data_IF_095529385635
#
_entry.id   IF_095529385635
#
_cell.length_a   1.000
_cell.length_b   1.000
_cell.length_c   1.000
_cell.angle_alpha   90.00
_cell.angle_beta   90.00
_cell.angle_gamma   90.00
#
_symmetry.space_group_name_H-M   'P 1'
#
loop_
_entity.id
_entity.type
_entity.pdbx_description
1 polymer ?
#
# COMPACT_ATOMS: atom_id res chain seq x y z
N UNK A 1 -10.63 -19.53 19.08
CA UNK A 1 -10.46 -18.86 18.72
C UNK A 1 -10.87 -17.95 17.80
N UNK A 2 -11.71 -17.51 17.96
CA UNK A 2 -11.20 -16.95 16.56
C UNK A 2 -10.87 -15.34 16.61
N UNK A 3 -10.26 -15.26 18.17
CA UNK A 3 -10.02 -14.13 17.99
C UNK A 3 -9.18 -13.28 17.17
N UNK A 4 -7.99 -14.83 16.74
CA UNK A 4 -7.01 -14.08 15.76
C UNK A 4 -7.46 -13.91 14.96
N UNK A 5 -8.37 -14.14 14.37
CA UNK A 5 -8.55 -13.42 12.78
C UNK A 5 -9.29 -12.63 13.24
N UNK A 6 -9.91 -11.76 14.03
CA UNK A 6 -10.20 -10.52 13.99
C UNK A 6 -9.20 -10.08 14.09
N UNK A 7 -7.97 -9.98 15.04
CA UNK A 7 -7.45 -9.35 14.80
C UNK A 7 -6.83 -8.95 13.35
N UNK A 8 -6.68 -10.28 12.66
CA UNK A 8 -6.37 -10.10 11.35
C UNK A 8 -7.25 -10.52 10.54
N UNK A 9 -7.46 -9.36 9.47
CA UNK A 9 -8.56 -9.96 8.80
C UNK A 9 -7.93 -10.47 7.67
N UNK A 10 -8.39 -11.61 6.98
CA UNK A 10 -8.19 -12.29 6.16
C UNK A 10 -7.86 -11.66 4.80
N UNK A 11 -8.99 -10.35 4.05
CA UNK A 11 -9.29 -9.23 3.15
C UNK A 11 -9.26 -7.91 3.64
N UNK A 12 -8.48 -7.09 3.19
CA UNK A 12 -8.83 -5.77 2.85
C UNK A 12 -9.26 -5.16 1.82
N UNK A 13 -10.02 -4.38 1.53
CA UNK A 13 -10.44 -3.73 0.66
C UNK A 13 -10.42 -2.61 0.30
N UNK A 14 -10.17 -1.51 -0.79
CA UNK A 14 -10.73 -0.05 -0.53
C UNK A 14 -11.38 -0.52 -1.92
N UNK A 15 -11.57 0.60 -2.51
CA UNK A 15 -12.29 1.45 -4.25
C UNK A 15 -11.14 0.87 -5.16
N UNK A 16 -9.71 0.81 -4.82
CA UNK A 16 -8.73 0.86 -6.20
C UNK A 16 -7.69 -0.64 -5.61
N UNK A 17 -8.18 -1.00 -4.38
CA UNK A 17 -6.45 -2.24 -4.03
C UNK A 17 -7.67 -3.24 -2.83
N UNK A 18 -7.01 -4.15 -3.23
CA UNK A 18 -7.47 -5.34 -2.28
C UNK A 18 -6.21 -6.47 -2.06
N UNK A 19 -6.06 -6.74 -0.66
CA UNK A 19 -5.11 -7.19 -0.38
C UNK A 19 -5.61 -8.33 0.88
N UNK A 20 -4.42 -9.28 0.54
CA UNK A 20 -4.48 -10.60 1.65
C UNK A 20 -3.25 -11.21 2.05
N UNK A 21 -3.19 -11.83 2.90
CA UNK A 21 -2.12 -12.42 3.87
C UNK A 21 -2.49 -14.29 4.15
N UNK A 22 -1.40 -14.67 3.45
CA UNK A 22 -1.17 -16.17 3.76
C UNK A 22 0.00 -16.41 4.71
N UNK A 23 -0.87 -16.47 5.76
CA UNK A 23 0.40 -16.77 6.57
C UNK A 23 1.00 -18.35 6.68
N UNK A 24 0.85 -19.19 5.76
CA UNK A 24 1.43 -20.48 5.66
C UNK A 24 2.38 -20.08 5.20
N UNK A 25 2.63 -19.12 3.82
CA UNK A 25 3.39 -18.94 3.45
C UNK A 25 3.96 -18.01 3.81
N UNK A 26 3.91 -17.36 4.89
CA UNK A 26 4.17 -15.89 4.95
C UNK A 26 4.51 -15.01 3.66
N UNK A 27 3.25 -14.67 2.94
CA UNK A 27 3.21 -13.82 1.98
C UNK A 27 2.21 -12.92 2.24
N UNK A 28 2.35 -11.77 1.56
CA UNK A 28 1.18 -10.73 1.17
C UNK A 28 0.83 -10.72 -0.26
N UNK A 29 -0.22 -10.57 -0.78
CA UNK A 29 -0.98 -9.92 -1.98
C UNK A 29 -1.43 -8.69 -2.41
N UNK A 30 -1.58 -8.21 -3.09
CA UNK A 30 -2.04 -6.78 -3.52
C UNK A 30 -2.24 -6.97 -4.69
N UNK A 31 -3.64 -6.52 -4.67
CA UNK A 31 -4.73 -6.72 -6.45
C UNK A 31 -4.49 -5.24 -6.33
N UNK A 32 -4.65 -4.76 -7.67
CA UNK A 32 -4.60 -3.41 -8.31
C UNK A 32 -5.93 -3.77 -9.25
N UNK A 33 -7.17 -3.23 -8.51
CA UNK A 33 -8.28 -3.37 -9.28
C UNK A 33 -8.12 -3.22 -10.32
N UNK A 34 -8.58 -1.69 -10.64
CA UNK A 34 -8.42 -1.01 -12.12
C UNK A 34 -7.67 -1.82 -13.03
N UNK A 35 -6.56 -2.40 -12.35
CA UNK A 35 -5.44 -2.53 -13.29
C UNK A 35 -5.37 -4.28 -13.74
N UNK A 36 -6.07 -4.94 -13.28
CA UNK A 36 -5.87 -6.74 -13.30
C UNK A 36 -4.65 -6.89 -13.24
N UNK A 37 -3.74 -6.25 -11.68
CA UNK A 37 -2.58 -6.33 -11.69
C UNK A 37 -2.59 -7.25 -9.47
N UNK A 38 -1.91 -8.27 -9.72
CA UNK A 38 -1.30 -8.94 -8.79
C UNK A 38 -0.67 -8.75 -8.25
N UNK A 39 0.05 -8.45 -7.39
CA UNK A 39 1.68 -8.79 -7.03
C UNK A 39 1.74 -9.51 -5.19
N UNK A 40 2.80 -10.36 -5.18
CA UNK A 40 3.26 -11.21 -4.17
C UNK A 40 3.99 -10.45 -3.27
N UNK A 41 4.18 -10.17 -2.19
CA UNK A 41 5.82 -10.24 -1.58
C UNK A 41 5.78 -11.05 -0.54
N UNK A 42 6.87 -11.49 0.33
CA UNK A 42 6.70 -12.09 1.15
C UNK A 42 6.85 -11.07 2.40
N UNK A 43 6.46 -11.52 3.76
CA UNK A 43 6.50 -10.29 4.83
C UNK A 43 7.82 -9.71 5.04
N UNK A 44 9.14 -10.02 4.45
CA UNK A 44 10.08 -8.67 4.67
C UNK A 44 9.64 -8.04 3.79
N UNK A 45 9.64 -8.29 2.03
CA UNK A 45 9.56 -7.63 1.41
C UNK A 45 8.31 -6.32 1.71
N UNK A 46 7.15 -7.30 1.74
CA UNK A 46 5.95 -6.06 2.01
C UNK A 46 5.77 -5.41 3.21
N UNK A 47 6.62 -5.30 3.96
CA UNK A 47 7.07 -4.18 5.21
C UNK A 47 8.15 -3.29 4.55
N UNK A 48 9.39 -3.31 3.66
CA UNK A 48 9.63 -2.65 3.26
C UNK A 48 8.63 -1.57 2.67
N UNK A 49 8.46 -2.56 1.50
CA UNK A 49 7.58 -2.07 0.20
C UNK A 49 6.33 -1.00 0.90
N UNK A 50 5.80 -1.36 2.26
CA UNK A 50 5.07 -0.59 2.61
C UNK A 50 5.86 0.83 3.76
N UNK A 51 6.72 1.06 3.96
CA UNK A 51 7.26 1.89 4.80
C UNK A 51 7.31 2.95 3.44
N UNK A 52 8.09 2.54 2.28
CA UNK A 52 8.03 3.38 1.08
C UNK A 52 6.61 3.96 0.68
N UNK A 53 5.49 3.26 0.61
CA UNK A 53 4.06 3.74 0.74
C UNK A 53 3.43 4.67 1.88
N UNK A 54 4.43 4.62 2.87
CA UNK A 54 4.03 5.71 3.90
C UNK A 54 4.46 6.67 4.23
N UNK A 55 5.71 6.45 3.47
CA UNK A 55 6.59 7.71 3.15
C UNK A 55 6.35 8.90 2.44
N UNK A 56 6.12 8.08 1.58
CA UNK A 56 5.13 8.86 0.09
C UNK A 56 3.49 9.43 0.56
N UNK A 57 2.96 8.66 1.49
CA UNK A 57 1.84 9.31 1.55
C UNK A 57 2.02 10.44 2.67
N UNK A 58 2.92 10.49 3.34
CA UNK A 58 3.24 11.63 4.30
C UNK A 58 3.54 12.85 3.32
N UNK A 59 4.62 12.59 2.18
CA UNK A 59 4.80 13.00 1.59
C UNK A 59 3.42 14.32 0.93
N UNK A 60 2.81 13.27 0.45
CA UNK A 60 1.66 14.27 -0.33
C UNK A 60 0.87 14.96 0.47
N UNK A 61 0.41 14.54 1.94
CA UNK A 61 0.05 15.23 2.97
C UNK A 61 0.49 16.63 2.93
N UNK A 62 1.66 16.70 3.53
CA UNK A 62 2.36 17.75 3.88
C UNK A 62 2.36 18.67 2.74
N UNK A 63 2.51 18.06 0.91
CA UNK A 63 2.67 18.79 0.23
C UNK A 63 0.97 19.40 -0.02
N UNK A 64 -0.22 19.34 -0.13
CA UNK A 64 -1.05 19.35 0.28
C UNK A 64 -1.43 20.35 0.93
N UNK A 65 -1.50 20.21 2.17
CA UNK A 65 -1.54 21.13 3.04
C UNK A 65 -0.61 22.46 2.82
N UNK A 66 0.08 22.64 2.30
CA UNK A 66 0.82 23.36 2.04
C UNK A 66 0.91 24.20 0.40
N UNK A 67 -0.61 23.41 -0.28
CA UNK A 67 -0.68 24.34 -0.99
C UNK A 67 -0.39 23.79 -2.05
N UNK A 68 0.10 22.83 -2.47
CA UNK A 68 0.54 22.27 -3.92
C UNK A 68 2.00 22.09 -4.75
N UNK A 69 2.49 22.10 -3.94
CA UNK A 69 3.85 22.21 -4.42
C UNK A 69 4.56 20.82 -4.94
N UNK A 70 3.48 19.52 -4.31
CA UNK A 70 4.09 18.54 -4.73
C UNK A 70 3.69 18.00 -6.48
N UNK A 71 2.76 18.58 -6.81
CA UNK A 71 2.48 18.48 -7.79
C UNK A 71 3.36 19.45 -8.85
N UNK A 72 3.98 20.12 -8.28
CA UNK A 72 5.05 21.28 -9.12
C UNK A 72 6.17 20.19 -9.13
N UNK A 73 6.53 19.40 -8.13
CA UNK A 73 7.56 18.40 -7.93
C UNK A 73 7.20 17.69 -8.71
N UNK A 74 6.40 16.71 -9.00
CA UNK A 74 6.36 15.75 -9.78
C UNK A 74 6.54 16.28 -11.40
N UNK A 75 6.25 17.67 -11.54
CA UNK A 75 6.26 17.91 -13.04
C UNK A 75 7.39 18.26 -13.04
N UNK A 76 8.37 18.64 -12.64
CA UNK A 76 9.75 18.86 -11.76
C UNK A 76 10.58 17.80 -12.85
N UNK A 77 10.42 16.89 -11.84
CA UNK A 77 10.91 15.76 -12.18
C UNK A 77 11.02 14.95 -13.04
N UNK A 78 9.77 15.25 -14.27
CA UNK A 78 9.77 14.62 -14.78
C UNK A 78 10.66 14.98 -16.02
N UNK A 79 11.13 16.12 -15.85
CA UNK A 79 12.38 16.74 -17.09
C UNK A 79 13.27 16.10 -16.83
#
# INVERSE_FOLDING_TARGET
MAKKQEQFPDIVETEFFISWDDPDSETVSVGFLERSLVMDFDYAEFLDFAAVVDEVRTYIKKARANGSPWQNGLTQHEH
#
